data_IF_400516577166
#
_entry.id   IF_400516577166
#
_cell.length_a   1.000
_cell.length_b   1.000
_cell.length_c   1.000
_cell.angle_alpha   90.00
_cell.angle_beta   90.00
_cell.angle_gamma   90.00
#
_symmetry.space_group_name_H-M   'P 1'
#
loop_
_entity.id
_entity.type
_entity.pdbx_description
1 polymer ?
#
# COMPACT_ATOMS: atom_id res chain seq x y z
N UNK A 1 14.27 22.00 14.14
CA UNK A 1 13.85 21.62 13.15
C UNK A 1 14.20 20.10 12.75
N UNK A 2 12.74 19.74 13.49
CA UNK A 2 12.28 18.42 13.80
C UNK A 2 12.55 17.28 12.45
N UNK A 3 13.83 16.88 12.36
CA UNK A 3 14.05 15.92 11.18
C UNK A 3 12.69 14.72 11.28
N UNK A 4 12.09 14.51 9.89
CA UNK A 4 11.16 13.63 9.27
C UNK A 4 11.75 12.72 8.96
N UNK A 5 11.30 11.20 9.45
CA UNK A 5 11.59 10.61 9.50
C UNK A 5 10.92 9.61 7.61
N UNK A 6 12.05 9.44 7.22
CA UNK A 6 11.57 8.76 5.65
C UNK A 6 10.59 7.34 5.85
N UNK A 7 8.71 7.66 5.19
CA UNK A 7 8.79 6.24 5.16
C UNK A 7 9.06 5.26 4.47
N UNK A 8 9.39 4.43 4.71
CA UNK A 8 10.14 3.36 3.75
C UNK A 8 9.07 2.33 3.64
N UNK A 9 7.79 1.77 3.84
CA UNK A 9 6.68 1.14 3.60
C UNK A 9 5.45 1.85 3.93
N UNK A 10 4.55 1.19 3.35
CA UNK A 10 2.88 1.45 3.79
C UNK A 10 2.04 0.25 3.75
N UNK A 11 1.14 0.15 4.61
CA UNK A 11 0.31 -1.06 4.55
C UNK A 11 -1.00 -0.40 4.36
N UNK A 12 -1.59 -0.15 3.30
CA UNK A 12 -2.50 -0.23 2.85
C UNK A 12 -3.90 -1.21 3.33
N UNK A 13 -5.18 -0.62 4.05
CA UNK A 13 -6.32 -2.05 4.08
C UNK A 13 -7.15 -0.93 4.19
N UNK A 14 -8.50 -0.32 3.54
CA UNK A 14 -9.32 0.73 3.30
C UNK A 14 -10.69 -0.36 3.12
N UNK A 15 -11.67 0.26 3.81
CA UNK A 15 -13.47 -0.68 2.98
C UNK A 15 -13.43 0.63 2.36
N UNK A 16 -13.44 1.79 2.49
CA UNK A 16 -13.49 2.49 1.68
C UNK A 16 -12.65 3.37 0.80
N UNK A 17 -12.84 3.35 -0.65
CA UNK A 17 -11.55 3.35 -1.36
C UNK A 17 -11.26 4.79 -1.86
N UNK A 18 -12.16 5.97 -1.27
CA UNK A 18 -12.11 7.42 -1.24
C UNK A 18 -10.37 7.94 -1.29
N UNK A 19 -9.89 8.18 -2.29
CA UNK A 19 -8.12 8.75 -1.82
C UNK A 19 -7.11 8.03 -1.62
N UNK A 20 -7.08 6.89 -1.75
CA UNK A 20 -6.60 5.74 -1.33
C UNK A 20 -5.47 5.42 -2.36
N UNK A 21 -5.85 5.91 -3.96
CA UNK A 21 -5.07 6.11 -5.13
C UNK A 21 -3.91 7.16 -4.69
N UNK A 22 -4.80 8.12 -4.61
CA UNK A 22 -4.08 9.50 -4.33
C UNK A 22 -2.68 9.45 -3.57
N UNK A 23 -3.33 8.88 -2.37
CA UNK A 23 -2.35 8.61 -0.84
C UNK A 23 -1.13 7.74 -1.82
N UNK A 24 -1.38 6.29 -2.16
CA UNK A 24 -0.93 5.32 -2.21
C UNK A 24 0.33 6.32 -3.09
N UNK A 25 0.10 6.83 -4.50
CA UNK A 25 0.58 7.20 -5.18
C UNK A 25 1.52 8.23 -5.07
N UNK A 26 0.99 8.93 -4.08
CA UNK A 26 1.77 10.29 -3.32
C UNK A 26 3.24 9.38 -2.53
N UNK A 27 2.77 8.16 -2.00
CA UNK A 27 3.87 7.08 -0.81
C UNK A 27 4.84 6.75 -1.71
N UNK A 28 4.12 6.02 -3.02
CA UNK A 28 4.96 5.29 -3.86
C UNK A 28 5.86 6.51 -4.42
N UNK A 29 5.80 7.75 -4.60
CA UNK A 29 6.66 9.07 -5.49
C UNK A 29 7.61 9.22 -4.51
N UNK A 30 7.46 9.45 -3.29
CA UNK A 30 8.21 9.33 -2.00
C UNK A 30 9.00 8.00 -1.83
N UNK A 31 9.37 6.97 -2.49
CA UNK A 31 9.99 5.88 -2.42
C UNK A 31 9.69 4.89 -1.36
N UNK A 32 8.22 4.93 -0.95
CA UNK A 32 7.64 3.64 -0.05
C UNK A 32 7.08 2.68 -0.87
N UNK A 33 7.53 1.91 -0.04
CA UNK A 33 6.63 0.06 -0.99
C UNK A 33 5.34 -0.02 -0.31
N UNK A 34 4.30 -0.26 -1.26
CA UNK A 34 3.29 -0.43 -1.19
C UNK A 34 2.82 -1.68 -1.20
N UNK A 35 2.12 -2.01 0.72
CA UNK A 35 1.91 -3.29 0.67
C UNK A 35 -0.25 -3.23 0.93
N UNK A 36 -0.77 -4.20 0.49
CA UNK A 36 -1.82 -4.35 0.39
C UNK A 36 -2.42 -5.74 0.36
N UNK A 37 -3.70 -6.08 0.36
CA UNK A 37 -4.27 -7.21 0.14
C UNK A 37 -5.76 -6.88 -0.25
N UNK A 38 -6.41 -7.89 -0.97
CA UNK A 38 -8.05 -7.80 -1.28
C UNK A 38 -8.41 -6.52 -2.23
N UNK A 39 -9.40 -5.94 -1.76
CA UNK A 39 -9.87 -5.44 -2.49
C UNK A 39 -9.33 -3.85 -2.49
N UNK A 40 -8.63 -3.88 -1.61
CA UNK A 40 -7.85 -2.37 -1.36
C UNK A 40 -6.69 -2.67 -2.74
N UNK A 41 -5.53 -3.92 -2.89
CA UNK A 41 -4.87 -4.32 -3.87
C UNK A 41 -5.72 -4.05 -5.20
N UNK A 42 -6.66 -4.78 -5.24
CA UNK A 42 -7.42 -4.55 -6.43
C UNK A 42 -7.10 -3.41 -6.83
N UNK A 43 -7.68 -2.15 -5.98
CA UNK A 43 -8.23 -0.64 -6.39
C UNK A 43 -6.95 0.00 -7.27
N UNK A 44 -6.04 -0.52 -5.98
CA UNK A 44 -4.77 0.29 -6.70
C UNK A 44 -3.81 -0.51 -7.42
N UNK A 45 -4.13 -1.78 -8.01
CA UNK A 45 -3.17 -2.47 -9.13
C UNK A 45 -3.87 -1.81 -10.53
N UNK A 46 -5.57 -1.66 -10.37
CA UNK A 46 -6.30 -0.94 -11.37
C UNK A 46 -6.04 0.65 -11.54
N UNK A 47 -5.30 1.34 -10.73
CA UNK A 47 -4.86 2.49 -10.99
C UNK A 47 -3.11 2.25 -11.49
N UNK A 48 -2.59 1.16 -11.88
CA UNK A 48 -1.48 1.12 -12.24
C UNK A 48 -0.43 1.26 -11.27
N UNK A 49 -0.93 0.89 -9.62
CA UNK A 49 0.17 1.18 -8.70
C UNK A 49 1.17 0.08 -8.23
N UNK A 50 2.12 -0.23 -8.23
CA UNK A 50 2.87 -1.53 -7.33
C UNK A 50 2.61 -1.51 -6.30
N UNK A 51 1.87 -2.57 -5.80
CA UNK A 51 1.60 -3.17 -5.15
C UNK A 51 1.96 -4.61 -4.47
N UNK A 52 2.70 -4.81 -3.38
CA UNK A 52 3.55 -6.15 -3.06
C UNK A 52 2.55 -7.11 -2.12
N UNK A 53 1.85 -8.09 -2.37
CA UNK A 53 0.56 -8.56 -1.16
C UNK A 53 1.07 -8.91 -0.21
N UNK A 54 0.60 -9.27 1.30
CA UNK A 54 0.66 -9.10 2.49
C UNK A 54 0.92 -11.02 2.58
N UNK A 55 0.85 -11.29 1.73
CA UNK A 55 0.88 -12.72 1.90
C UNK A 55 2.36 -13.18 1.09
N UNK A 56 2.44 -12.68 0.42
CA UNK A 56 3.71 -12.78 -0.49
C UNK A 56 5.34 -11.92 0.51
N UNK A 57 4.69 -11.12 1.36
CA UNK A 57 5.87 -10.35 2.20
C UNK A 57 6.06 -10.93 3.34
N UNK A 58 5.17 -11.63 3.80
CA UNK A 58 5.12 -12.41 5.01
C UNK A 58 5.11 -13.91 5.17
N UNK A 59 5.00 -14.40 3.83
CA UNK A 59 5.27 -16.24 3.58
C UNK A 59 4.01 -16.72 3.81
N UNK A 60 3.22 -16.11 4.89
CA UNK A 60 1.57 -16.70 5.28
C UNK A 60 0.49 -16.37 4.51
N UNK A 61 -0.36 -17.53 4.32
CA UNK A 61 -1.80 -17.20 2.94
C UNK A 61 -2.88 -16.64 4.35
N UNK A 62 -3.42 -15.51 3.20
CA UNK A 62 -4.40 -15.13 4.05
C UNK A 62 -5.50 -16.32 4.60
N UNK A 63 -6.22 -15.90 6.03
CA UNK A 63 -6.66 -16.68 6.65
C UNK A 63 -8.40 -16.33 6.58
N UNK A 64 -9.16 -17.18 7.17
CA UNK A 64 -10.71 -16.58 7.44
C UNK A 64 -11.09 -16.55 8.80
#
# INVERSE_FOLDING_TARGET
MTERTPIRRALLSVFYKDGVVELARALAEQGAEILSTGGTMAALEEAGITVVEVADYTGFPEMM
#
